data_IF_673904371304
#
_entry.id   IF_673904371304
#
_cell.length_a   1.000
_cell.length_b   1.000
_cell.length_c   1.000
_cell.angle_alpha   90.00
_cell.angle_beta   90.00
_cell.angle_gamma   90.00
#
_symmetry.space_group_name_H-M   'P 1'
#
loop_
_entity.id
_entity.type
_entity.pdbx_description
1 polymer ?
#
# COMPACT_ATOMS: atom_id res chain seq x y z
N UNK A 1 8.04 31.90 -15.12
CA UNK A 1 7.27 30.83 -15.30
C UNK A 1 6.35 30.76 -16.18
N UNK A 2 5.46 32.45 -15.79
CA UNK A 2 4.19 32.62 -16.90
C UNK A 2 4.79 33.39 -18.86
N UNK A 3 5.67 33.78 -18.65
CA UNK A 3 6.29 33.69 -19.85
C UNK A 3 6.61 32.73 -20.53
N UNK A 4 6.96 31.74 -19.84
CA UNK A 4 7.64 30.38 -20.90
C UNK A 4 6.41 29.32 -20.74
N UNK A 5 5.62 29.18 -20.15
CA UNK A 5 3.84 28.37 -20.61
C UNK A 5 3.36 29.03 -20.94
N UNK A 6 3.22 30.37 -21.56
CA UNK A 6 2.75 30.87 -22.23
C UNK A 6 3.46 31.13 -23.84
N UNK A 7 4.11 30.22 -24.12
CA UNK A 7 4.40 29.75 -25.32
C UNK A 7 5.25 30.87 -26.18
N UNK A 8 5.91 31.52 -24.95
CA UNK A 8 7.23 32.54 -25.61
C UNK A 8 8.08 31.81 -26.51
N UNK A 9 8.55 32.28 -27.41
CA UNK A 9 9.72 32.10 -28.54
C UNK A 9 11.21 31.54 -27.70
N UNK A 10 10.85 32.33 -26.76
CA UNK A 10 12.26 32.65 -25.21
C UNK A 10 12.35 31.60 -24.49
N UNK A 11 11.18 31.04 -24.20
CA UNK A 11 10.68 30.04 -23.26
C UNK A 11 12.49 28.47 -22.98
N UNK A 12 12.79 28.48 -24.95
CA UNK A 12 14.32 27.46 -24.58
C UNK A 12 15.43 28.16 -24.03
N UNK A 13 15.28 29.40 -23.93
CA UNK A 13 17.14 30.90 -23.73
C UNK A 13 16.25 30.84 -22.18
N UNK A 14 15.06 30.78 -21.22
CA UNK A 14 14.55 30.99 -19.82
C UNK A 14 14.79 29.99 -18.98
N UNK A 15 14.51 28.43 -19.32
CA UNK A 15 14.10 27.17 -18.87
C UNK A 15 15.48 26.87 -18.07
N UNK A 16 16.73 27.23 -18.92
CA UNK A 16 17.98 26.49 -18.09
C UNK A 16 18.59 27.35 -16.92
N UNK A 17 17.96 28.79 -17.16
CA UNK A 17 17.82 30.05 -15.62
C UNK A 17 16.48 29.67 -14.79
N UNK A 18 15.91 28.92 -14.42
CA UNK A 18 14.73 28.86 -13.79
C UNK A 18 15.73 28.30 -12.09
N UNK A 19 15.37 29.30 -11.60
CA UNK A 19 16.29 29.28 -10.22
C UNK A 19 14.64 28.65 -9.22
N UNK A 20 14.36 27.76 -8.53
CA UNK A 20 12.98 27.42 -7.76
C UNK A 20 13.52 27.65 -6.54
N UNK A 21 15.21 27.84 -5.98
CA UNK A 21 15.43 28.22 -5.19
C UNK A 21 15.45 29.28 -4.69
N UNK A 22 15.26 30.27 -5.15
CA UNK A 22 14.40 31.75 -5.23
C UNK A 22 13.07 31.94 -4.92
N UNK A 23 12.59 31.30 -5.32
CA UNK A 23 11.32 31.26 -5.31
C UNK A 23 10.31 31.65 -3.73
N UNK A 24 9.54 32.42 -3.29
CA UNK A 24 9.28 32.63 -2.33
C UNK A 24 8.42 31.34 -1.79
N UNK A 25 8.29 30.41 -0.10
CA UNK A 25 7.77 29.76 -0.11
C UNK A 25 5.81 29.83 -0.48
N UNK A 26 5.48 31.02 0.17
CA UNK A 26 4.12 31.12 -0.27
C UNK A 26 3.67 31.06 -1.89
N UNK A 27 5.01 31.17 -2.67
CA UNK A 27 4.63 31.20 -4.42
C UNK A 27 4.84 29.83 -4.77
N UNK A 28 5.61 29.00 -4.04
CA UNK A 28 5.95 27.58 -4.57
C UNK A 28 5.07 26.39 -4.68
N UNK A 29 3.81 26.68 -3.60
CA UNK A 29 2.81 26.06 -3.96
C UNK A 29 1.98 26.11 -5.58
N UNK A 30 1.70 27.46 -5.49
CA UNK A 30 1.21 28.22 -6.80
C UNK A 30 1.97 27.43 -7.97
N UNK A 31 3.23 27.73 -7.82
CA UNK A 31 4.04 27.16 -9.03
C UNK A 31 4.17 25.87 -9.28
N UNK A 32 4.16 25.22 -8.35
CA UNK A 32 4.43 23.51 -8.58
C UNK A 32 2.77 23.35 -9.05
N UNK A 33 1.79 23.75 -8.64
CA UNK A 33 0.27 23.42 -9.09
C UNK A 33 0.47 23.95 -10.56
N UNK A 34 0.47 24.92 -10.93
CA UNK A 34 0.83 25.72 -12.11
C UNK A 34 1.46 24.35 -13.39
N UNK A 35 2.75 24.25 -12.96
CA UNK A 35 3.77 23.73 -13.85
C UNK A 35 2.90 22.04 -13.90
N UNK A 36 1.93 21.29 -12.61
CA UNK A 36 1.81 20.27 -12.48
C UNK A 36 0.40 20.05 -13.72
N UNK A 37 -0.15 21.16 -13.85
CA UNK A 37 -1.40 21.61 -14.91
C UNK A 37 -0.66 21.62 -16.57
N UNK A 38 0.07 22.38 -16.43
CA UNK A 38 0.72 22.78 -18.01
C UNK A 38 1.57 21.58 -18.41
N UNK A 39 1.99 20.68 -17.09
CA UNK A 39 2.79 19.39 -18.12
C UNK A 39 1.37 18.30 -18.68
N UNK A 40 0.36 18.78 -18.05
CA UNK A 40 -0.82 18.14 -19.21
C UNK A 40 -1.40 18.25 -20.37
N UNK A 41 -0.92 19.37 -20.84
CA UNK A 41 -1.32 20.73 -21.73
C UNK A 41 0.08 20.28 -23.11
N UNK A 42 -0.20 19.06 -24.12
CA UNK A 42 0.46 18.92 -25.03
C UNK A 42 1.43 20.09 -25.66
N UNK A 43 0.80 20.89 -25.42
CA UNK A 43 2.14 21.80 -25.91
C UNK A 43 2.91 23.16 -24.76
N UNK A 44 2.88 22.75 -23.73
CA UNK A 44 3.56 22.79 -23.05
C UNK A 44 4.07 21.92 -22.01
N UNK A 45 3.78 20.74 -22.62
CA UNK A 45 4.61 19.57 -21.46
C UNK A 45 5.86 19.62 -21.79
N UNK A 46 6.45 19.84 -22.50
CA UNK A 46 8.26 19.44 -22.11
C UNK A 46 9.16 20.21 -21.52
N UNK A 47 8.61 21.97 -21.80
CA UNK A 47 8.53 23.06 -21.30
C UNK A 47 8.64 22.94 -19.44
N UNK A 48 7.27 22.69 -19.35
CA UNK A 48 6.66 22.33 -17.75
C UNK A 48 7.33 21.12 -17.45
N UNK A 49 7.96 19.72 -18.11
CA UNK A 49 8.81 18.73 -17.57
C UNK A 49 10.08 19.49 -16.94
N UNK A 50 10.56 20.58 -18.54
CA UNK A 50 12.13 20.69 -18.13
C UNK A 50 12.23 21.69 -16.38
N UNK A 51 10.94 22.08 -15.84
CA UNK A 51 10.77 23.50 -15.16
C UNK A 51 10.74 22.50 -13.71
N UNK A 52 9.98 21.61 -13.93
CA UNK A 52 9.79 20.40 -13.08
C UNK A 52 10.51 19.51 -12.44
N UNK A 53 11.50 19.29 -13.16
CA UNK A 53 12.65 18.40 -13.03
C UNK A 53 13.97 18.97 -12.16
N UNK A 54 13.67 20.38 -12.52
CA UNK A 54 14.80 21.66 -11.74
C UNK A 54 14.22 22.08 -10.22
N UNK A 55 13.02 21.30 -10.24
CA UNK A 55 12.54 21.43 -8.84
C UNK A 55 12.50 20.62 -7.99
N UNK A 56 13.80 21.15 -7.14
CA UNK A 56 14.03 20.13 -5.89
C UNK A 56 12.94 19.81 -4.68
N UNK A 57 12.08 18.83 -4.75
CA UNK A 57 11.05 18.52 -4.08
C UNK A 57 12.05 18.66 -2.75
N UNK A 58 12.71 18.14 -2.06
CA UNK A 58 13.35 18.06 -0.73
C UNK A 58 13.20 19.20 -0.15
N UNK A 59 14.22 20.47 -1.13
CA UNK A 59 14.39 21.53 -1.12
C UNK A 59 13.12 22.42 -0.66
N UNK A 60 12.06 22.20 -1.42
CA UNK A 60 10.76 22.36 -1.39
C UNK A 60 9.66 22.31 0.40
N UNK A 61 10.09 21.33 0.53
CA UNK A 61 9.54 20.38 1.80
C UNK A 61 10.53 21.15 3.25
N UNK A 62 11.45 21.53 2.97
CA UNK A 62 12.46 21.95 3.94
C UNK A 62 11.52 23.87 4.34
N UNK A 63 11.18 24.15 3.03
CA UNK A 63 11.02 25.85 2.80
C UNK A 63 9.05 25.95 3.12
N UNK A 64 8.87 25.22 2.79
CA UNK A 64 7.16 25.08 2.80
C UNK A 64 6.58 24.48 4.25
N UNK A 65 5.40 25.34 5.04
CA UNK A 65 4.95 24.75 6.05
C UNK A 65 4.75 23.69 5.73
N UNK A 66 4.47 22.34 6.70
CA UNK A 66 3.60 21.20 6.70
C UNK A 66 2.35 21.06 6.08
N UNK A 67 1.25 22.01 6.17
CA UNK A 67 0.16 21.93 5.80
C UNK A 67 0.27 21.85 4.06
N UNK A 68 0.80 23.07 4.09
CA UNK A 68 1.44 23.47 2.18
C UNK A 68 1.75 22.49 1.41
N UNK A 69 2.91 21.71 2.22
CA UNK A 69 3.90 20.70 1.37
C UNK A 69 2.45 19.63 1.28
N UNK A 70 1.88 19.22 2.26
CA UNK A 70 0.89 18.22 2.32
C UNK A 70 0.04 18.37 1.03
N UNK A 71 -0.26 19.63 0.81
CA UNK A 71 -1.21 19.36 -0.47
C UNK A 71 -0.14 19.80 -1.72
N UNK A 72 0.76 19.35 -1.95
CA UNK A 72 1.63 18.91 -2.64
C UNK A 72 1.43 17.56 -3.37
N UNK A 73 1.26 16.93 -2.55
CA UNK A 73 1.32 14.95 -2.53
C UNK A 73 -0.10 14.93 -3.24
N UNK A 74 -1.54 15.34 -3.11
CA UNK A 74 -2.79 15.10 -4.05
C UNK A 74 -2.15 15.72 -5.79
N UNK A 75 -1.50 16.55 -5.92
CA UNK A 75 -1.14 17.28 -7.18
C UNK A 75 0.06 16.67 -7.89
N UNK A 76 1.03 15.93 -7.27
CA UNK A 76 2.28 14.83 -7.42
C UNK A 76 1.48 13.97 -8.28
N UNK A 77 0.71 12.71 -7.27
CA UNK A 77 -0.03 11.96 -7.69
C UNK A 77 -1.42 12.06 -8.63
N UNK A 78 -1.83 13.22 -9.00
CA UNK A 78 -2.62 13.33 -9.61
C UNK A 78 -2.03 13.45 -11.56
N UNK A 79 -1.00 14.46 -11.42
CA UNK A 79 0.15 14.04 -12.45
C UNK A 79 0.70 12.47 -12.70
N UNK A 80 1.19 11.83 -12.10
CA UNK A 80 1.15 10.68 -12.02
C UNK A 80 0.43 9.37 -12.70
N UNK A 81 -0.96 9.44 -12.45
CA UNK A 81 -1.55 8.61 -12.86
C UNK A 81 -2.40 9.34 -14.02
N UNK A 82 -2.18 10.74 -14.85
CA UNK A 82 -2.58 11.13 -16.14
C UNK A 82 -1.67 10.88 -17.06
N UNK A 83 -1.01 10.14 -16.87
CA UNK A 83 0.44 9.80 -17.42
C UNK A 83 0.57 8.40 -18.61
N UNK A 84 0.15 8.20 -19.32
CA UNK A 84 -0.33 6.98 -20.04
C UNK A 84 0.85 6.06 -20.58
N UNK A 85 2.20 6.94 -20.44
CA UNK A 85 3.74 5.98 -21.08
C UNK A 85 4.71 6.29 -19.97
N UNK A 86 4.83 5.26 -19.22
CA UNK A 86 5.38 5.04 -17.99
C UNK A 86 6.99 4.98 -18.79
N UNK A 87 7.55 4.75 -19.41
CA UNK A 87 8.69 5.15 -20.58
C UNK A 87 9.30 7.15 -20.38
N UNK A 88 8.41 7.87 -20.05
CA UNK A 88 8.64 9.61 -19.78
C UNK A 88 9.36 9.28 -18.94
N UNK A 89 10.23 10.48 -18.67
CA UNK A 89 10.92 10.71 -17.63
C UNK A 89 10.10 11.60 -16.73
N UNK A 90 9.12 12.48 -17.77
CA UNK A 90 7.60 12.98 -16.49
C UNK A 90 7.43 12.19 -15.55
N UNK A 91 7.57 10.39 -15.87
CA UNK A 91 6.56 9.54 -14.93
C UNK A 91 7.57 9.47 -13.72
N UNK A 92 8.79 9.03 -14.22
CA UNK A 92 10.37 9.44 -12.73
C UNK A 92 10.10 10.59 -12.00
N UNK A 93 9.77 11.88 -12.78
CA UNK A 93 9.93 12.52 -11.73
C UNK A 93 8.75 12.87 -11.31
N UNK A 94 7.45 12.59 -11.72
CA UNK A 94 6.16 12.42 -10.47
C UNK A 94 6.36 11.53 -9.62
N UNK A 95 6.78 10.72 -9.93
CA UNK A 95 7.05 9.30 -8.85
C UNK A 95 7.97 9.87 -7.88
N UNK A 96 9.09 10.16 -8.09
CA UNK A 96 9.81 10.94 -6.82
C UNK A 96 10.05 12.00 -6.45
N UNK A 97 8.55 12.86 -6.88
CA UNK A 97 7.66 14.03 -6.47
C UNK A 97 6.80 13.23 -5.20
N UNK A 98 6.29 12.62 -5.54
CA UNK A 98 4.99 11.48 -4.64
C UNK A 98 5.58 10.81 -3.74
N UNK A 99 6.61 9.86 -3.87
CA UNK A 99 6.84 9.09 -2.99
C UNK A 99 7.70 10.06 -1.81
N UNK A 100 8.50 11.02 -2.54
CA UNK A 100 9.24 11.87 -1.37
C UNK A 100 7.81 12.61 -0.41
N UNK A 101 6.89 13.44 -0.86
CA UNK A 101 5.67 13.94 -0.11
C UNK A 101 5.17 13.08 0.72
N UNK A 102 5.01 11.33 0.08
CA UNK A 102 4.43 10.53 1.35
C UNK A 102 5.17 10.19 2.49
N UNK A 103 6.50 10.04 1.61
CA UNK A 103 7.65 10.23 3.52
C UNK A 103 8.20 11.31 4.29
N UNK A 104 7.42 12.61 3.88
CA UNK A 104 7.99 14.16 4.00
C UNK A 104 7.66 14.05 5.32
N UNK A 105 8.07 14.03 6.54
CA UNK A 105 7.28 14.09 8.05
C UNK A 105 7.19 12.99 8.27
N UNK A 106 7.48 11.77 8.09
CA UNK A 106 7.04 10.31 8.20
C UNK A 106 7.35 10.39 9.93
N UNK A 107 5.74 9.49 10.39
CA UNK A 107 4.58 9.28 9.64
C UNK A 107 3.76 10.15 8.83
N UNK A 108 3.58 11.30 9.39
CA UNK A 108 2.62 12.35 9.61
C UNK A 108 1.54 12.11 7.96
N UNK A 109 2.74 12.47 7.08
CA UNK A 109 1.80 12.05 5.26
C UNK A 109 1.62 10.72 5.37
N UNK A 110 2.29 9.64 5.55
CA UNK A 110 2.27 8.36 5.10
C UNK A 110 0.95 8.01 4.85
N UNK A 111 0.00 8.09 5.69
CA UNK A 111 -1.26 7.59 6.04
C UNK A 111 -2.31 8.00 4.97
N UNK A 112 -1.98 9.20 4.74
CA UNK A 112 -2.90 9.75 3.74
C UNK A 112 -2.36 9.61 2.17
N UNK A 113 -1.09 9.43 1.96
CA UNK A 113 -0.52 8.90 0.81
C UNK A 113 -0.92 7.56 0.46
N UNK A 114 -0.85 7.01 1.37
CA UNK A 114 -1.55 4.67 0.88
C UNK A 114 -3.05 5.37 0.77
N UNK A 115 -3.87 6.02 1.84
CA UNK A 115 -4.69 5.97 1.14
C UNK A 115 -5.21 6.73 0.05
N UNK A 116 -4.68 7.30 -0.59
CA UNK A 116 -4.55 8.25 -1.84
C UNK A 116 -4.23 6.93 -2.97
N UNK A 117 -3.32 6.44 -2.53
CA UNK A 117 -2.75 5.40 -3.38
C UNK A 117 -3.39 3.99 -3.99
N UNK A 118 -4.27 3.73 -2.57
CA UNK A 118 -4.96 2.69 -2.57
C UNK A 118 -7.26 3.19 -2.91
N UNK A 119 -7.09 4.02 -2.88
CA UNK A 119 -8.16 4.54 -3.61
C UNK A 119 -8.30 5.26 -5.46
N UNK A 120 -7.02 5.02 -6.08
CA UNK A 120 -6.94 5.05 -7.83
C UNK A 120 -6.63 3.54 -7.59
N UNK A 121 -6.67 2.34 -6.85
CA UNK A 121 -6.45 1.05 -7.39
C UNK A 121 -7.92 0.59 -8.12
N UNK A 122 -9.08 1.12 -7.31
CA UNK A 122 -10.48 0.90 -8.24
C UNK A 122 -10.79 0.80 -9.57
N UNK A 123 -9.82 2.16 -10.17
CA UNK A 123 -10.14 2.73 -11.32
C UNK A 123 -8.58 2.41 -12.26
N UNK A 124 -7.72 1.14 -11.81
CA UNK A 124 -6.46 0.53 -12.81
C UNK A 124 -5.52 2.26 -12.57
N UNK A 125 -5.54 2.76 -11.79
CA UNK A 125 -4.67 4.45 -12.07
C UNK A 125 -3.94 4.31 -11.48
N UNK A 126 -3.71 3.86 -10.37
CA UNK A 126 -2.53 4.22 -9.54
C UNK A 126 -1.45 3.18 -9.99
N UNK A 127 -0.03 3.59 -10.46
CA UNK A 127 0.70 3.02 -11.41
C UNK A 127 1.47 1.84 -9.60
N UNK A 128 1.44 -0.02 -10.12
CA UNK A 128 2.00 -0.68 -9.21
C UNK A 128 3.25 -0.24 -8.36
N UNK A 129 4.58 0.34 -9.18
CA UNK A 129 5.37 0.43 -8.50
C UNK A 129 5.76 1.84 -7.32
N UNK A 130 4.43 1.98 -7.28
CA UNK A 130 4.65 3.26 -6.07
C UNK A 130 4.67 2.57 -4.77
N UNK A 131 3.79 1.25 -4.80
CA UNK A 131 3.93 0.51 -3.67
C UNK A 131 5.18 -0.57 -3.14
N UNK A 132 5.64 -0.75 -4.78
CA UNK A 132 7.39 -1.49 -4.23
C UNK A 132 8.30 -0.16 -4.10
N UNK A 133 8.14 1.32 -3.95
CA UNK A 133 9.24 1.90 -3.51
C UNK A 133 8.68 2.19 -2.12
N UNK A 134 7.20 2.03 -1.57
CA UNK A 134 7.02 2.33 -0.20
C UNK A 134 7.90 1.64 0.59
N UNK A 135 7.54 -0.08 0.50
CA UNK A 135 7.88 -1.07 0.70
C UNK A 135 9.80 -1.34 0.49
N UNK A 136 10.59 -0.62 -0.49
CA UNK A 136 12.00 -0.09 -0.45
C UNK A 136 12.34 0.74 0.33
N UNK A 137 11.34 2.14 0.65
CA UNK A 137 11.66 2.83 1.95
C UNK A 137 11.37 2.40 3.16
N UNK A 138 10.61 1.41 3.33
CA UNK A 138 10.55 0.78 4.96
C UNK A 138 11.27 -0.51 4.99
N UNK A 139 12.29 -0.98 4.14
CA UNK A 139 12.81 -2.19 4.21
C UNK A 139 11.97 -3.59 4.36
N UNK A 140 10.84 -3.80 3.59
CA UNK A 140 9.72 -4.79 4.18
C UNK A 140 10.39 -6.16 3.93
N UNK A 141 11.53 -6.25 2.88
CA UNK A 141 11.73 -7.53 2.57
C UNK A 141 13.06 -8.11 3.26
N UNK A 142 13.55 -7.40 4.36
CA UNK A 142 14.62 -7.57 5.38
C UNK A 142 14.34 -8.63 6.12
N UNK A 143 13.90 -9.57 6.01
CA UNK A 143 13.66 -11.05 6.87
C UNK A 143 15.16 -11.48 7.65
N UNK A 144 16.62 -10.52 7.71
CA UNK A 144 17.47 -11.27 8.03
C UNK A 144 18.11 -9.68 8.11
N UNK A 145 18.56 -10.01 9.51
CA UNK A 145 19.91 -8.54 10.40
C UNK A 145 21.19 -8.73 9.84
N UNK A 146 21.46 -8.12 8.34
CA UNK A 146 23.14 -7.61 8.45
C UNK A 146 22.73 -6.48 7.14
N UNK A 147 22.52 -6.02 6.18
CA UNK A 147 23.12 -5.04 5.60
C UNK A 147 22.18 -3.82 4.93
N UNK A 148 21.09 -3.50 5.05
CA UNK A 148 20.40 -2.05 5.17
C UNK A 148 19.76 -1.91 6.04
N UNK A 149 19.92 -0.90 6.83
CA UNK A 149 19.36 0.25 7.69
C UNK A 149 17.84 0.78 7.19
N UNK A 150 16.65 0.66 7.38
CA UNK A 150 15.36 0.93 6.93
C UNK A 150 15.79 2.89 6.66
N UNK A 151 15.63 3.30 5.70
CA UNK A 151 15.26 4.62 5.39
C UNK A 151 14.21 5.57 6.65
N UNK A 152 13.22 4.21 6.68
CA UNK A 152 12.39 4.68 7.93
C UNK A 152 11.71 3.77 8.91
N UNK A 153 11.86 3.85 9.78
CA UNK A 153 11.39 3.00 10.85
C UNK A 153 9.69 2.99 11.18
N UNK A 154 8.93 2.46 10.90
CA UNK A 154 7.27 2.52 11.54
C UNK A 154 7.27 1.96 12.67
N UNK A 155 6.60 2.80 13.68
CA UNK A 155 6.22 2.55 14.64
C UNK A 155 4.99 1.65 14.59
N UNK A 156 4.83 0.99 15.93
CA UNK A 156 3.70 -0.12 15.87
C UNK A 156 1.91 0.43 15.46
N UNK A 157 2.08 2.13 16.38
CA UNK A 157 0.25 2.54 16.03
C UNK A 157 0.73 3.56 14.19
N UNK A 158 1.68 3.16 13.58
CA UNK A 158 1.32 3.73 12.44
C UNK A 158 1.03 2.58 11.81
N UNK A 159 1.77 1.54 12.02
CA UNK A 159 1.40 0.14 11.08
C UNK A 159 -0.10 -0.20 10.93
N UNK A 160 -0.34 -0.55 12.87
CA UNK A 160 -1.78 -0.70 12.99
C UNK A 160 -3.20 0.24 12.03
N UNK A 161 -2.56 1.62 12.16
CA UNK A 161 -3.25 2.52 11.20
C UNK A 161 -3.22 2.29 9.54
N UNK A 162 -1.90 1.76 9.43
CA UNK A 162 -1.65 1.20 7.95
C UNK A 162 -2.45 0.39 7.40
N UNK A 163 -2.71 -1.24 8.44
CA UNK A 163 -3.46 -2.23 8.29
C UNK A 163 -4.51 -1.81 8.32
N UNK A 164 -5.15 -0.89 9.06
CA UNK A 164 -6.77 -0.70 8.99
C UNK A 164 -7.26 0.20 7.80
N UNK A 165 -6.17 0.85 7.31
CA UNK A 165 -6.55 1.80 5.84
C UNK A 165 -6.74 0.96 4.60
N UNK A 166 -5.76 -0.23 4.77
CA UNK A 166 -6.29 -1.30 3.84
C UNK A 166 -7.11 -2.08 4.01
N UNK A 167 -7.35 -2.42 5.04
CA UNK A 167 -8.75 -2.85 5.44
C UNK A 167 -10.23 -2.31 4.98
N UNK A 168 -10.03 -1.21 5.46
CA UNK A 168 -11.30 -0.47 4.82
C UNK A 168 -11.21 0.03 3.28
N UNK A 169 -10.16 -0.08 2.69
CA UNK A 169 -10.26 -0.45 1.23
C UNK A 169 -10.74 -1.31 0.71
N UNK A 170 -9.68 -2.57 1.42
CA UNK A 170 -10.06 -3.74 1.01
C UNK A 170 -11.96 -4.11 0.57
N UNK A 171 -12.56 -3.68 2.31
CA UNK A 171 -13.70 -3.61 1.98
C UNK A 171 -15.07 -3.07 1.59
N UNK A 172 -14.20 -1.62 0.79
CA UNK A 172 -14.77 -0.44 0.24
C UNK A 172 -15.03 -0.98 -1.21
N UNK A 173 -13.58 -1.18 -1.81
CA UNK A 173 -13.26 -2.26 -3.10
C UNK A 173 -14.22 -3.13 -3.35
N UNK A 174 -14.33 -4.27 -2.26
CA UNK A 174 -15.16 -5.38 -2.49
C UNK A 174 -16.41 -4.89 -2.40
N UNK A 175 -17.15 -4.00 -2.05
CA UNK A 175 -18.78 -3.29 -1.93
C UNK A 175 -18.99 -3.03 -2.95
N UNK A 176 -18.14 -2.25 -3.72
CA UNK A 176 -18.41 -1.52 -5.09
C UNK A 176 -18.13 -2.21 -6.49
N UNK A 177 -16.75 -2.82 -6.10
CA UNK A 177 -16.53 -3.66 -7.53
C UNK A 177 -17.34 -5.26 -7.29
N UNK A 178 -17.67 -5.91 -6.31
CA UNK A 178 -17.81 -7.43 -5.99
C UNK A 178 -17.06 -8.34 -6.84
N UNK A 179 -17.42 -9.28 -7.97
CA UNK A 179 -16.81 -10.21 -8.20
C UNK A 179 -15.86 -9.54 -8.78
N UNK A 180 -15.54 -8.24 -9.60
CA UNK A 180 -14.77 -7.73 -10.32
C UNK A 180 -13.29 -7.48 -9.80
N UNK A 181 -13.48 -7.02 -8.27
CA UNK A 181 -12.55 -7.04 -7.52
C UNK A 181 -11.02 -7.31 -7.89
N UNK A 182 -10.74 -8.59 -7.92
CA UNK A 182 -9.90 -9.56 -8.30
C UNK A 182 -9.06 -8.95 -9.61
N UNK A 183 -9.89 -9.16 -10.58
CA UNK A 183 -10.06 -8.42 -12.28
C UNK A 183 -9.12 -7.25 -11.65
N UNK A 184 -9.42 -6.66 -11.38
CA UNK A 184 -8.93 -4.89 -11.51
C UNK A 184 -8.07 -4.84 -10.38
N UNK A 185 -7.77 -5.78 -9.48
CA UNK A 185 -6.80 -5.53 -7.92
C UNK A 185 -5.29 -6.39 -8.59
N UNK A 186 -5.65 -7.29 -9.29
CA UNK A 186 -4.62 -8.29 -9.86
C UNK A 186 -3.02 -7.56 -9.89
N UNK A 187 -2.91 -7.03 -10.30
CA UNK A 187 -1.53 -5.93 -10.38
C UNK A 187 -1.51 -5.67 -9.32
N UNK A 188 -1.97 -5.09 -8.58
CA UNK A 188 -1.91 -4.59 -6.99
C UNK A 188 -1.47 -5.40 -5.67
N UNK A 189 -2.21 -6.79 -6.13
CA UNK A 189 -2.81 -7.41 -4.64
C UNK A 189 -1.29 -7.94 -4.30
N UNK A 190 -0.33 -8.61 -4.82
CA UNK A 190 1.24 -9.03 -4.63
C UNK A 190 1.69 -7.65 -3.93
N UNK A 191 2.18 -6.55 -4.29
CA UNK A 191 2.02 -5.75 -3.73
C UNK A 191 1.71 -4.93 -2.40
N UNK A 192 0.27 -5.04 -2.42
CA UNK A 192 -0.10 -4.47 -1.52
C UNK A 192 -0.66 -5.47 -0.55
N UNK A 193 -0.32 -6.88 -0.40
CA UNK A 193 -0.13 -7.84 0.26
C UNK A 193 1.24 -7.95 1.00
N UNK A 194 2.13 -7.57 0.05
CA UNK A 194 3.41 -7.94 0.84
C UNK A 194 3.60 -6.77 1.62
N UNK A 195 3.01 -5.77 1.67
CA UNK A 195 2.89 -4.64 2.70
C UNK A 195 1.81 -4.81 3.86
N UNK A 196 0.99 -5.75 3.67
CA UNK A 196 -0.06 -6.09 5.10
C UNK A 196 0.65 -7.09 5.21
N UNK A 197 1.29 -7.97 5.40
CA UNK A 197 2.18 -9.03 6.19
C UNK A 197 2.64 -8.02 6.77
N UNK A 198 3.89 -6.75 6.37
CA UNK A 198 4.58 -6.10 7.13
C UNK A 198 3.90 -5.67 8.20
N UNK A 199 3.00 -5.10 7.91
CA UNK A 199 2.18 -4.03 8.66
C UNK A 199 1.30 -4.83 9.92
N UNK A 200 1.49 -6.14 9.65
CA UNK A 200 0.68 -7.18 10.37
C UNK A 200 1.59 -8.00 11.45
N UNK A 201 2.97 -8.47 10.96
CA UNK A 201 3.59 -8.71 11.45
C UNK A 201 4.49 -7.95 12.34
N UNK A 202 5.26 -7.11 11.64
CA UNK A 202 6.41 -6.45 12.83
C UNK A 202 5.84 -5.65 14.03
N UNK A 203 4.09 -5.28 14.09
CA UNK A 203 3.71 -5.11 15.18
C UNK A 203 3.56 -5.91 16.11
N UNK A 204 3.24 -7.31 15.83
CA UNK A 204 3.23 -8.15 16.58
C UNK A 204 4.20 -8.67 16.94
N UNK A 205 5.32 -9.21 16.57
CA UNK A 205 6.77 -9.49 16.66
C UNK A 205 7.48 -8.39 17.66
N UNK A 206 7.46 -6.83 17.65
CA UNK A 206 7.66 -5.99 18.24
C UNK A 206 7.21 -6.37 19.66
N UNK A 207 5.75 -6.53 19.91
CA UNK A 207 5.37 -6.34 20.94
C UNK A 207 4.81 -7.83 21.86
N UNK A 208 5.31 -9.12 21.01
CA UNK A 208 5.53 -10.87 21.60
C UNK A 208 6.67 -10.15 22.64
N UNK A 209 6.63 -10.62 23.74
CA UNK A 209 7.12 -11.12 25.14
C UNK A 209 6.61 -12.58 25.41
N UNK A 210 7.68 -13.81 25.31
CA UNK A 210 7.61 -14.98 25.73
C UNK A 210 7.39 -15.17 26.78
N UNK A 211 8.00 -14.34 27.94
CA UNK A 211 7.59 -14.56 29.95
C UNK A 211 6.29 -14.25 30.21
N UNK A 212 5.63 -13.79 29.40
CA UNK A 212 4.08 -13.51 29.38
C UNK A 212 3.05 -14.81 29.77
N UNK A 213 2.58 -14.46 30.95
CA UNK A 213 1.23 -15.97 31.33
C UNK A 213 0.64 -16.24 30.35
N UNK A 214 0.16 -17.27 29.94
CA UNK A 214 -0.37 -18.15 28.95
C UNK A 214 -1.10 -17.71 28.71
N UNK A 215 -2.00 -16.96 29.59
CA UNK A 215 -3.80 -16.12 28.94
C UNK A 215 -3.10 -14.85 28.53
N UNK A 216 -2.47 -13.92 28.49
CA UNK A 216 -2.33 -13.17 27.99
C UNK A 216 -1.56 -12.98 26.47
N UNK A 217 -0.57 -14.20 26.63
CA UNK A 217 -0.21 -14.71 25.54
C UNK A 217 -1.07 -15.13 24.35
N UNK A 218 -2.47 -16.09 24.68
CA UNK A 218 -3.68 -16.10 24.00
C UNK A 218 -4.22 -15.10 23.71
N UNK A 219 -4.33 -14.28 24.11
CA UNK A 219 -5.47 -12.97 24.32
C UNK A 219 -4.52 -11.77 23.11
N UNK A 220 -3.17 -11.86 23.01
CA UNK A 220 -2.29 -11.00 22.01
C UNK A 220 -2.22 -11.96 20.78
N UNK A 221 -2.13 -13.00 20.73
CA UNK A 221 -2.39 -14.10 19.79
C UNK A 221 -4.11 -14.11 18.65
N UNK A 222 -5.21 -13.51 19.65
CA UNK A 222 -5.93 -13.46 19.38
C UNK A 222 -6.71 -12.07 18.84
N UNK A 223 -6.14 -11.37 19.32
CA UNK A 223 -5.94 -9.61 18.74
C UNK A 223 -5.44 -9.78 17.71
N UNK A 224 -3.95 -10.08 17.92
CA UNK A 224 -3.31 -10.14 16.09
C UNK A 224 -3.96 -10.88 14.88
N UNK A 225 -4.67 -12.37 15.33
CA UNK A 225 -5.55 -13.23 14.27
C UNK A 225 -6.57 -12.31 13.80
N UNK A 226 -7.06 -11.98 14.89
CA UNK A 226 -8.79 -10.69 14.92
C UNK A 226 -8.16 -9.80 13.37
N UNK A 227 -6.80 -9.19 13.77
CA UNK A 227 -6.45 -8.18 12.90
C UNK A 227 -6.02 -8.97 11.84
N UNK A 228 -5.37 -9.72 11.34
CA UNK A 228 -5.10 -10.71 10.19
C UNK A 228 -6.12 -11.04 9.48
N UNK A 229 -7.56 -11.33 10.21
CA UNK A 229 -8.98 -11.32 9.72
C UNK A 229 -9.74 -10.32 9.44
N UNK A 230 -9.49 -9.49 9.44
CA UNK A 230 -9.84 -8.49 9.79
C UNK A 230 -9.50 -7.69 8.31
N UNK A 231 -8.57 -7.71 7.59
CA UNK A 231 -7.78 -7.27 6.58
C UNK A 231 -7.80 -8.40 5.54
N UNK A 232 -7.40 -9.30 5.86
CA UNK A 232 -8.10 -10.43 4.39
C UNK A 232 -9.40 -10.92 4.26
N UNK A 233 -10.02 -10.56 5.17
CA UNK A 233 -11.70 -11.40 5.20
C UNK A 233 -12.16 -10.93 3.97
N UNK A 234 -12.67 -9.19 3.66
CA UNK A 234 -12.82 -8.86 2.30
C UNK A 234 -12.46 -9.63 1.12
N UNK A 235 -11.09 -10.03 0.73
CA UNK A 235 -10.74 -11.16 0.01
C UNK A 235 -10.59 -12.90 0.15
N UNK A 236 -11.10 -12.96 1.34
CA UNK A 236 -11.05 -14.53 1.68
C UNK A 236 -12.94 -14.88 1.69
N UNK A 237 -13.13 -14.27 2.17
CA UNK A 237 -15.12 -14.52 3.04
C UNK A 237 -16.13 -14.14 1.87
N UNK A 238 -17.01 -14.98 1.54
CA UNK A 238 -18.49 -15.27 0.63
C UNK A 238 -18.97 -13.60 0.23
N UNK A 239 -18.59 -13.02 -0.60
CA UNK A 239 -19.86 -12.21 -1.23
C UNK A 239 -20.78 -12.05 -1.09
N UNK A 240 -21.80 -12.08 0.78
CA UNK A 240 -23.10 -12.20 0.31
C UNK A 240 -23.59 -13.53 0.39
N UNK A 241 -24.88 -13.84 0.63
CA UNK A 241 -24.91 -15.41 0.88
C UNK A 241 -25.36 -16.08 0.19
N UNK A 242 -24.06 -17.06 0.65
CA UNK A 242 -23.72 -18.54 -0.17
C UNK A 242 -22.61 -18.03 -1.42
N UNK A 243 -22.24 -17.19 -1.90
CA UNK A 243 -21.50 -16.48 -3.16
C UNK A 243 -20.23 -16.83 -2.90
N UNK A 244 -19.44 -17.00 -3.87
CA UNK A 244 -17.90 -17.45 -3.68
C UNK A 244 -17.26 -16.30 -3.85
N UNK A 245 -15.79 -15.99 -2.83
CA UNK A 245 -15.01 -15.02 -2.70
C UNK A 245 -14.36 -14.49 -3.99
N UNK A 246 -14.48 -15.44 -5.00
CA UNK A 246 -13.48 -15.15 -6.48
C UNK A 246 -14.27 -15.64 -7.68
N UNK A 247 -14.06 -15.20 -8.70
CA UNK A 247 -15.12 -16.46 -9.74
C UNK A 247 -13.78 -17.22 -10.21
N UNK A 248 -14.17 -18.46 -10.66
CA UNK A 248 -13.13 -19.31 -11.30
C UNK A 248 -12.06 -18.40 -12.12
N UNK A 249 -12.13 -17.69 -12.96
CA UNK A 249 -11.30 -17.11 -13.81
C UNK A 249 -9.97 -15.99 -13.05
N UNK A 250 -10.23 -15.68 -12.01
CA UNK A 250 -9.48 -14.97 -10.92
C UNK A 250 -8.95 -16.23 -10.05
N UNK A 251 -8.40 -17.60 -10.10
CA UNK A 251 -7.86 -18.32 -9.80
C UNK A 251 -6.68 -17.69 -9.06
N UNK A 252 -5.75 -17.52 -9.93
CA UNK A 252 -4.30 -16.77 -9.87
C UNK A 252 -4.28 -15.92 -9.16
N UNK A 253 -5.17 -15.09 -9.32
CA UNK A 253 -5.20 -13.81 -8.08
C UNK A 253 -5.62 -14.17 -7.30
N UNK A 254 -6.31 -15.37 -6.74
CA UNK A 254 -6.80 -15.73 -5.55
C UNK A 254 -5.69 -16.39 -4.74
N UNK A 255 -5.08 -17.98 -5.37
CA UNK A 255 -3.87 -18.39 -5.16
C UNK A 255 -2.71 -17.46 -4.44
N UNK A 256 -2.70 -16.13 -4.90
CA UNK A 256 -1.34 -15.16 -4.38
C UNK A 256 -2.15 -14.59 -3.30
N UNK A 257 -3.56 -14.12 -2.79
CA UNK A 257 -4.18 -14.09 -1.77
C UNK A 257 -3.65 -14.91 -0.59
N UNK A 258 -3.91 -16.24 -0.96
CA UNK A 258 -3.61 -17.68 0.10
C UNK A 258 -2.28 -17.51 0.57
N UNK A 259 -1.71 -17.29 -0.74
CA UNK A 259 0.21 -17.47 -0.24
C UNK A 259 0.43 -16.35 0.52
N UNK A 260 -0.34 -15.26 0.55
CA UNK A 260 0.18 -13.87 1.79
C UNK A 260 -0.48 -14.50 3.09
N UNK A 261 -1.75 -14.69 2.78
CA UNK A 261 -2.70 -15.30 4.33
C UNK A 261 -1.77 -15.97 4.88
N UNK A 262 -1.60 -17.52 4.30
CA UNK A 262 -0.94 -18.86 4.91
C UNK A 262 0.36 -18.78 5.85
N UNK A 263 1.50 -18.05 4.31
CA UNK A 263 2.69 -16.94 4.71
C UNK A 263 2.74 -16.28 6.22
N UNK A 264 1.94 -15.04 6.31
CA UNK A 264 1.94 -14.58 7.62
C UNK A 264 1.31 -15.49 8.51
N UNK A 265 0.68 -16.74 8.39
CA UNK A 265 -0.09 -17.73 9.81
C UNK A 265 1.36 -18.08 9.87
N UNK A 266 1.98 -18.57 8.94
CA UNK A 266 3.19 -19.35 9.43
C UNK A 266 4.27 -18.87 10.14
N UNK A 267 4.67 -17.26 9.73
CA UNK A 267 5.18 -16.19 10.64
C UNK A 267 4.67 -16.29 12.03
N UNK A 268 3.50 -15.84 12.18
CA UNK A 268 2.58 -15.62 13.40
C UNK A 268 3.14 -17.28 14.23
N UNK A 269 2.78 -18.43 13.60
CA UNK A 269 3.03 -19.78 14.34
C UNK A 269 4.17 -19.80 14.74
N UNK A 270 5.56 -19.75 14.09
CA UNK A 270 6.54 -19.76 14.25
C UNK A 270 7.07 -18.96 15.45
N UNK A 271 6.61 -17.84 15.62
CA UNK A 271 6.57 -16.59 16.52
C UNK A 271 5.59 -16.89 18.18
N UNK A 272 4.63 -17.50 18.09
CA UNK A 272 4.15 -18.09 19.65
C UNK A 272 4.03 -19.60 19.66
N UNK A 273 3.98 -20.35 18.54
CA UNK A 273 3.73 -21.73 18.83
C UNK A 273 4.50 -22.61 20.09
N UNK A 274 5.73 -22.09 19.47
CA UNK A 274 6.94 -23.07 20.75
C UNK A 274 6.20 -22.43 22.26
N UNK A 275 5.92 -21.14 22.70
CA UNK A 275 5.31 -20.89 23.84
C UNK A 275 3.90 -21.29 24.50
N UNK A 276 3.47 -21.89 23.87
CA UNK A 276 1.70 -22.52 24.00
C UNK A 276 1.74 -23.88 24.66
N UNK A 277 1.48 -24.08 26.06
CA UNK A 277 1.67 -25.28 26.62
C UNK A 277 0.48 -26.79 25.45
N UNK A 278 0.47 -27.68 25.90
CA UNK A 278 -0.42 -28.66 25.25
C UNK A 278 -2.36 -27.95 25.84
N UNK A 279 -2.93 -28.13 25.01
CA UNK A 279 -4.64 -27.77 25.51
C UNK A 279 -4.86 -26.14 25.37
N UNK A 280 -3.66 -25.27 24.93
CA UNK A 280 -3.83 -23.97 24.83
C UNK A 280 -4.65 -23.43 23.45
N UNK A 281 -5.63 -21.99 23.30
CA UNK A 281 -5.47 -21.84 22.15
C UNK A 281 -4.50 -21.02 21.35
N UNK A 282 -4.13 -21.84 20.35
CA UNK A 282 -3.37 -21.59 19.49
C UNK A 282 -3.56 -21.28 18.23
N UNK A 283 -2.74 -20.58 17.14
CA UNK A 283 -2.79 -20.16 16.15
C UNK A 283 -3.55 -21.12 15.07
N UNK A 284 -3.71 -22.49 15.59
CA UNK A 284 -4.19 -23.65 14.35
C UNK A 284 -5.13 -23.57 15.17
N UNK A 285 -5.75 -23.19 16.41
CA UNK A 285 -7.36 -23.71 16.75
C UNK A 285 -7.92 -22.27 16.20
N UNK A 286 -7.71 -21.46 15.93
CA UNK A 286 -7.86 -20.23 15.93
C UNK A 286 -8.49 -19.89 14.05
N UNK A 287 -7.28 -20.77 13.50
CA UNK A 287 -7.67 -20.78 11.96
C UNK A 287 -8.71 -21.88 11.33
N UNK A 288 -8.59 -22.83 12.26
CA UNK A 288 -9.88 -23.51 12.34
C UNK A 288 -11.11 -23.55 12.39
N UNK A 289 -11.05 -22.63 13.39
CA UNK A 289 -12.37 -21.90 13.90
C UNK A 289 -13.01 -21.26 12.75
N UNK A 290 -11.59 -20.32 12.05
CA UNK A 290 -12.01 -19.02 11.84
C UNK A 290 -12.99 -19.78 9.90
N UNK A 291 -12.00 -21.06 9.45
CA UNK A 291 -11.91 -21.67 8.10
C UNK A 291 -13.35 -22.08 8.43
N UNK A 292 -14.21 -22.60 9.70
CA UNK A 292 -15.41 -23.46 9.81
C UNK A 292 -16.39 -22.60 9.77
N UNK A 293 -16.62 -21.35 10.50
CA UNK A 293 -16.74 -20.50 10.46
C UNK A 293 -17.15 -19.29 9.58
N UNK A 294 -16.42 -19.01 8.70
CA UNK A 294 -16.41 -18.00 7.43
C UNK A 294 -15.89 -18.45 5.74
N UNK A 295 -15.03 -19.33 6.10
CA UNK A 295 -14.84 -20.10 4.61
C UNK A 295 -15.46 -21.54 4.62
N UNK A 296 -15.96 -22.41 4.70
CA UNK A 296 -16.46 -23.77 5.00
C UNK A 296 -17.95 -23.29 4.54
N UNK A 297 -18.40 -22.51 4.56
CA UNK A 297 -20.01 -22.09 4.16
C UNK A 297 -20.52 -21.78 2.15
N UNK A 298 -19.90 -21.87 1.92
CA UNK A 298 -20.29 -21.75 0.02
C UNK A 298 -21.50 -22.47 -0.28
N UNK A 299 -22.30 -22.07 -0.21
CA UNK A 299 -23.67 -23.26 -1.28
C UNK A 299 -23.97 -23.17 -2.21
N UNK A 300 -23.27 -21.94 -3.05
CA UNK A 300 -23.53 -21.92 -4.33
C UNK A 300 -22.21 -21.72 -5.19
N UNK A 301 -21.51 -22.70 -6.07
CA UNK A 301 -20.43 -22.47 -6.78
C UNK A 301 -19.25 -22.47 -6.08
N UNK A 302 -19.42 -22.31 -5.24
CA UNK A 302 -17.66 -22.44 -4.37
C UNK A 302 -16.96 -23.57 -4.13
N UNK A 303 -16.87 -24.71 -5.22
CA UNK A 303 -16.08 -25.62 -5.46
C UNK A 303 -14.52 -25.64 -5.82
N UNK A 304 -14.44 -24.41 -6.08
CA UNK A 304 -13.17 -24.02 -6.83
C UNK A 304 -12.14 -23.38 -6.02
N UNK A 305 -13.62 -22.61 -5.12
CA UNK A 305 -12.54 -22.00 -3.77
C UNK A 305 -12.23 -22.91 -2.75
N UNK A 306 -13.06 -23.98 -2.45
CA UNK A 306 -12.80 -25.36 -1.41
C UNK A 306 -11.22 -25.90 -2.08
N UNK A 307 -11.24 -26.39 -3.65
CA UNK A 307 -9.87 -26.58 -3.96
C UNK A 307 -9.08 -26.10 -3.32
N UNK A 308 -8.76 -24.76 -3.67
CA UNK A 308 -7.87 -23.75 -3.29
C UNK A 308 -7.42 -24.08 -1.74
N UNK A 309 -8.59 -23.32 -1.33
CA UNK A 309 -8.32 -23.33 0.22
C UNK A 309 -7.82 -24.77 1.50
N UNK A 310 -8.48 -26.14 0.41
CA UNK A 310 -8.17 -26.75 1.27
C UNK A 310 -7.04 -27.64 0.77
N UNK A 311 -6.44 -27.08 -0.63
CA UNK A 311 -4.70 -27.30 -0.83
C UNK A 311 -3.86 -26.45 -0.07
N UNK A 312 -4.21 -25.52 0.68
CA UNK A 312 -3.40 -24.23 1.74
C UNK A 312 -3.77 -24.56 2.99
N UNK A 313 -4.38 -25.45 3.73
CA UNK A 313 -4.74 -26.17 4.60
C UNK A 313 -4.18 -26.95 5.29
N UNK A 314 -4.03 -27.94 3.97
CA UNK A 314 -2.71 -29.32 4.55
C UNK A 314 -1.78 -28.49 5.00
N UNK A 315 -1.32 -27.47 4.44
CA UNK A 315 0.13 -27.18 4.55
C UNK A 315 0.18 -26.56 6.54
N UNK A 316 -0.66 -25.96 6.72
CA UNK A 316 -0.64 -25.22 8.07
C UNK A 316 -0.66 -26.31 9.11
N UNK A 317 -1.34 -27.65 9.27
CA UNK A 317 -1.39 -28.73 10.04
C UNK A 317 -0.34 -29.58 9.78
N UNK A 318 0.73 -29.59 9.15
CA UNK A 318 1.90 -30.48 8.98
C UNK A 318 3.28 -30.04 9.21
#
# INVERSE_FOLDING_TARGET
MHVILNGSHLAHLLTPYFTPHCVPPDELFNLYTSLSKAVRDPITASVALALLSQLDIKNAGNRLPPHQFSQLMPAAFENLISISDTSLPLYDVCTKHFIHSVFHRFPSNFIDGLKLSLSACDTKSTPPCIFDEIAKKLNTNSVSVMDTKPEYIIDTMTAITASETIAMQFKKSRNELSTRLYSIWADYLPKVLHLVQFFLYNPASLSFDPELPTAKLESELRQVFGNCVHVFGPLLESFGPGLPPWNPADTDSATVVLDYFVSLMEQLHLLYGAYFPPGSENLITLFWRYYAEKLASFTRGGSHVHQIIVCFITFITD
#
